data_IF_954218839225
#
_entry.id   IF_954218839225
#
_cell.length_a   1.000
_cell.length_b   1.000
_cell.length_c   1.000
_cell.angle_alpha   90.00
_cell.angle_beta   90.00
_cell.angle_gamma   90.00
#
_symmetry.space_group_name_H-M   'P 1'
#
loop_
_entity.id
_entity.type
_entity.pdbx_description
1 polymer ?
#
# COMPACT_ATOMS: atom_id res chain seq x y z
N UNK A 1 -72.81 -0.37 -22.39
CA UNK A 1 -73.38 -1.22 -21.45
C UNK A 1 -73.03 -2.44 -21.13
N UNK A 2 -72.46 -2.80 -20.10
CA UNK A 2 -72.51 -4.06 -19.44
C UNK A 2 -71.29 -5.54 -20.08
N UNK A 3 -70.59 -5.63 -18.95
CA UNK A 3 -70.96 -6.82 -18.14
C UNK A 3 -71.82 -8.14 -18.56
N UNK A 4 -71.58 -8.86 -18.07
CA UNK A 4 -71.13 -10.21 -17.15
C UNK A 4 -70.76 -11.39 -18.21
N UNK A 5 -70.58 -12.47 -17.96
CA UNK A 5 -69.62 -13.46 -16.25
C UNK A 5 -70.07 -14.91 -16.08
N UNK A 6 -68.59 -15.70 -15.81
CA UNK A 6 -69.49 -16.96 -15.85
C UNK A 6 -69.51 -17.80 -16.60
N UNK A 7 -69.26 -20.01 -16.32
CA UNK A 7 -68.67 -20.25 -15.39
C UNK A 7 -68.53 -21.74 -15.81
N UNK A 8 -67.16 -21.44 -15.48
CA UNK A 8 -66.87 -23.32 -14.94
C UNK A 8 -66.93 -24.91 -15.65
N UNK A 9 -66.26 -25.38 -15.94
CA UNK A 9 -66.11 -27.01 -15.42
C UNK A 9 -67.53 -28.38 -15.91
N UNK A 10 -66.80 -28.90 -16.14
CA UNK A 10 -66.71 -30.88 -15.47
C UNK A 10 -67.33 -32.03 -17.29
N UNK A 11 -66.08 -33.01 -16.82
CA UNK A 11 -65.81 -34.20 -17.59
C UNK A 11 -65.98 -34.48 -19.05
N UNK A 12 -65.38 -35.09 -19.58
CA UNK A 12 -64.77 -36.26 -19.47
C UNK A 12 -65.65 -37.47 -20.14
N UNK A 13 -64.30 -38.66 -20.82
CA UNK A 13 -63.07 -38.70 -20.70
C UNK A 13 -63.13 -39.47 -22.32
N UNK A 14 -61.87 -40.56 -22.35
CA UNK A 14 -61.27 -41.21 -23.27
C UNK A 14 -60.75 -41.05 -24.45
N UNK A 15 -59.88 -41.30 -25.31
CA UNK A 15 -58.71 -41.76 -24.64
C UNK A 15 -57.75 -42.68 -25.68
N UNK A 16 -56.36 -42.66 -25.76
CA UNK A 16 -55.36 -43.27 -26.83
C UNK A 16 -54.62 -42.23 -26.96
N UNK A 17 -53.30 -42.04 -27.21
CA UNK A 17 -52.16 -42.95 -27.18
C UNK A 17 -51.43 -42.27 -28.91
N UNK A 18 -50.26 -42.19 -28.94
CA UNK A 18 -48.79 -42.26 -28.19
C UNK A 18 -47.48 -41.54 -29.46
N UNK A 19 -46.59 -40.94 -28.39
CA UNK A 19 -45.56 -41.27 -28.84
C UNK A 19 -44.77 -39.87 -29.70
N UNK A 20 -44.39 -38.88 -29.06
CA UNK A 20 -42.48 -38.60 -29.45
C UNK A 20 -42.09 -37.51 -30.29
N UNK A 21 -41.39 -36.22 -29.83
CA UNK A 21 -39.88 -36.12 -30.34
C UNK A 21 -39.89 -35.26 -31.83
N UNK A 22 -40.31 -33.40 -31.72
CA UNK A 22 -39.55 -32.90 -32.91
C UNK A 22 -39.37 -31.49 -31.92
N UNK A 23 -38.31 -30.83 -31.87
CA UNK A 23 -37.51 -30.21 -32.11
C UNK A 23 -38.47 -28.22 -32.07
N UNK A 24 -38.29 -27.47 -31.01
CA UNK A 24 -37.61 -26.23 -31.12
C UNK A 24 -36.84 -25.35 -29.60
N UNK A 25 -36.00 -24.80 -30.22
CA UNK A 25 -34.57 -23.97 -29.25
C UNK A 25 -35.45 -22.57 -29.82
N UNK A 26 -35.43 -21.96 -28.43
CA UNK A 26 -35.39 -20.57 -28.88
C UNK A 26 -34.30 -19.89 -28.05
N UNK A 27 -33.67 -19.17 -29.28
CA UNK A 27 -32.37 -18.38 -28.58
C UNK A 27 -32.72 -17.28 -27.38
N UNK A 28 -31.58 -17.05 -26.39
CA UNK A 28 -31.48 -16.05 -25.41
C UNK A 28 -30.60 -14.67 -26.34
N UNK A 29 -30.41 -13.71 -26.40
CA UNK A 29 -30.00 -12.79 -27.09
C UNK A 29 -28.34 -12.52 -26.60
N UNK A 30 -27.39 -12.18 -27.36
CA UNK A 30 -25.84 -11.95 -27.15
C UNK A 30 -25.60 -11.68 -25.62
N UNK A 31 -24.53 -11.91 -25.66
CA UNK A 31 -23.12 -11.49 -24.81
C UNK A 31 -22.66 -9.84 -25.08
N UNK A 32 -22.48 -8.90 -24.75
CA UNK A 32 -22.26 -7.67 -25.40
C UNK A 32 -20.84 -7.25 -23.82
N UNK A 33 -19.88 -6.79 -24.37
CA UNK A 33 -18.11 -7.50 -24.11
C UNK A 33 -17.60 -6.56 -23.19
N UNK A 34 -17.47 -7.20 -21.69
CA UNK A 34 -16.33 -6.51 -21.20
C UNK A 34 -15.16 -6.03 -21.56
N UNK A 35 -14.35 -6.99 -23.23
CA UNK A 35 -13.44 -6.31 -23.67
C UNK A 35 -13.18 -4.59 -24.36
N UNK A 36 -14.36 -3.75 -24.19
CA UNK A 36 -13.51 -2.63 -24.72
C UNK A 36 -13.58 -1.77 -23.82
N UNK A 37 -13.91 -1.51 -22.21
CA UNK A 37 -13.79 -0.22 -21.59
C UNK A 37 -12.35 -0.40 -21.71
N UNK A 38 -10.98 -1.52 -21.08
CA UNK A 38 -9.69 -1.20 -21.22
C UNK A 38 -8.81 -0.95 -22.06
N UNK A 39 -9.91 -0.97 -23.44
CA UNK A 39 -9.33 -0.39 -24.78
C UNK A 39 -9.43 1.29 -25.07
N UNK A 40 -10.35 1.28 -24.47
CA UNK A 40 -10.49 3.04 -24.71
C UNK A 40 -9.61 3.90 -23.90
N UNK A 41 -9.64 3.10 -22.56
CA UNK A 41 -9.09 4.07 -21.76
C UNK A 41 -7.75 3.90 -21.58
N UNK A 42 -6.76 2.81 -22.58
CA UNK A 42 -5.63 2.78 -22.84
C UNK A 42 -5.26 3.54 -24.24
N UNK A 43 -5.87 3.99 -24.81
CA UNK A 43 -5.86 4.67 -26.15
C UNK A 43 -5.89 6.00 -25.72
N UNK A 44 -6.78 6.92 -24.53
CA UNK A 44 -6.97 7.69 -24.02
C UNK A 44 -5.58 8.31 -22.75
N UNK A 45 -5.33 7.70 -22.60
CA UNK A 45 -4.05 7.31 -21.51
C UNK A 45 -2.64 7.95 -22.34
N UNK A 46 -3.09 6.84 -23.66
CA UNK A 46 -1.95 7.12 -24.77
C UNK A 46 -2.23 8.42 -25.62
N UNK A 47 -3.05 8.99 -25.80
CA UNK A 47 -3.20 10.41 -26.49
C UNK A 47 -3.06 11.77 -25.40
N UNK A 48 -3.14 11.58 -24.31
CA UNK A 48 -2.58 12.31 -23.42
C UNK A 48 -1.15 12.36 -23.15
N UNK A 49 -0.65 10.99 -22.80
CA UNK A 49 0.75 10.96 -22.33
C UNK A 49 1.44 11.73 -24.01
N UNK A 50 0.98 11.40 -25.26
CA UNK A 50 1.46 12.30 -26.65
C UNK A 50 1.82 13.64 -26.33
N UNK A 51 0.13 14.21 -25.53
CA UNK A 51 0.02 15.82 -25.78
C UNK A 51 0.86 16.15 -24.43
N UNK A 52 1.47 15.47 -23.21
CA UNK A 52 2.14 16.19 -22.01
C UNK A 52 3.62 16.09 -22.83
N UNK A 53 4.30 14.93 -23.47
CA UNK A 53 5.65 14.62 -23.75
C UNK A 53 5.98 15.77 -24.83
N UNK A 54 5.11 15.97 -25.91
CA UNK A 54 5.05 17.22 -26.82
C UNK A 54 5.09 18.69 -25.92
N UNK A 55 4.71 18.65 -25.10
CA UNK A 55 4.61 20.30 -24.93
C UNK A 55 5.75 20.85 -23.69
N UNK A 56 5.56 19.49 -22.84
CA UNK A 56 6.67 20.11 -22.14
C UNK A 56 8.23 19.42 -22.06
N UNK A 57 8.66 18.65 -23.17
CA UNK A 57 9.66 18.10 -23.68
C UNK A 57 10.45 18.54 -24.47
N UNK A 58 9.68 19.66 -25.35
CA UNK A 58 9.72 20.28 -26.46
C UNK A 58 10.83 19.59 -27.87
N UNK A 59 11.98 19.69 -27.88
CA UNK A 59 13.10 19.29 -28.69
C UNK A 59 12.51 18.06 -30.01
N UNK A 60 13.15 17.05 -30.21
CA UNK A 60 12.33 16.26 -31.10
C UNK A 60 10.90 15.61 -31.29
N UNK A 61 10.36 15.80 -29.29
CA UNK A 61 8.82 15.51 -29.41
C UNK A 61 7.93 15.80 -29.89
N UNK A 62 8.06 17.31 -30.20
CA UNK A 62 7.53 18.32 -31.22
C UNK A 62 7.24 17.77 -32.18
N UNK A 63 8.31 16.86 -33.22
CA UNK A 63 8.30 16.48 -34.19
C UNK A 63 7.28 14.52 -34.62
N UNK A 64 7.31 13.96 -33.37
CA UNK A 64 6.50 12.92 -33.57
C UNK A 64 5.56 12.81 -33.67
N UNK A 65 4.91 11.76 -34.64
CA UNK A 65 3.58 11.57 -34.63
C UNK A 65 2.77 10.60 -33.22
N UNK A 66 1.42 10.36 -33.10
CA UNK A 66 1.29 9.83 -32.27
C UNK A 66 0.87 8.23 -32.44
N UNK A 67 1.66 8.21 -33.49
CA UNK A 67 1.37 6.77 -34.22
C UNK A 67 3.15 6.15 -33.38
N UNK A 68 3.54 6.85 -33.55
CA UNK A 68 5.21 6.64 -33.10
C UNK A 68 5.97 6.66 -31.68
N UNK A 69 4.11 7.40 -30.82
CA UNK A 69 5.29 7.29 -29.11
C UNK A 69 5.16 5.73 -28.61
N UNK A 70 6.42 5.07 -28.42
CA UNK A 70 6.01 4.04 -27.55
C UNK A 70 5.39 4.75 -25.92
N UNK A 71 4.74 3.75 -25.63
CA UNK A 71 3.84 3.97 -24.10
C UNK A 71 3.80 2.49 -23.42
N UNK A 72 4.51 2.38 -22.62
CA UNK A 72 4.83 1.32 -22.35
C UNK A 72 3.98 1.39 -20.65
N UNK A 73 3.43 0.12 -19.76
CA UNK A 73 3.07 0.95 -18.75
C UNK A 73 4.42 -0.11 -17.36
N UNK A 74 4.86 0.95 -16.09
CA UNK A 74 5.92 0.45 -15.60
C UNK A 74 5.11 -0.15 -14.14
N UNK A 75 4.97 -0.94 -13.87
CA UNK A 75 5.12 -1.86 -12.27
C UNK A 75 5.84 -1.00 -11.49
N UNK A 76 4.68 -0.38 -10.61
CA UNK A 76 5.44 0.60 -9.53
C UNK A 76 4.48 0.85 -8.84
N UNK A 77 3.99 0.89 -7.58
CA UNK A 77 3.05 1.20 -6.29
C UNK A 77 1.64 1.05 -6.71
N UNK A 78 0.98 0.97 -5.31
CA UNK A 78 -0.53 0.71 -5.77
C UNK A 78 -1.40 2.03 -6.02
N UNK A 79 -0.79 3.18 -5.64
CA UNK A 79 -1.62 4.98 -5.38
C UNK A 79 -1.15 5.30 -7.11
N UNK A 80 -0.51 5.33 -7.87
CA UNK A 80 0.50 5.60 -9.20
C UNK A 80 -0.24 4.98 -10.06
N UNK A 81 0.05 5.93 -11.12
CA UNK A 81 0.10 5.30 -12.95
C UNK A 81 1.33 5.60 -13.52
N UNK A 82 1.86 4.93 -13.70
CA UNK A 82 3.33 5.23 -14.29
C UNK A 82 3.43 4.08 -15.49
N UNK A 83 4.24 5.26 -16.53
CA UNK A 83 3.94 4.92 -17.76
C UNK A 83 5.46 5.50 -18.41
N UNK A 84 6.33 4.37 -18.83
CA UNK A 84 7.57 4.47 -19.81
C UNK A 84 7.07 5.57 -20.82
N UNK A 85 7.37 6.78 -21.14
CA UNK A 85 7.23 7.22 -22.72
C UNK A 85 8.62 7.45 -23.70
N UNK A 86 8.44 6.69 -24.28
CA UNK A 86 9.71 7.07 -25.18
C UNK A 86 10.27 7.12 -27.06
N UNK A 87 11.14 7.47 -27.50
CA UNK A 87 11.36 8.46 -28.62
C UNK A 87 11.86 7.29 -29.70
N UNK A 88 11.45 7.32 -30.82
CA UNK A 88 11.68 5.96 -31.77
C UNK A 88 12.70 6.33 -32.31
N UNK A 89 13.80 5.24 -32.55
CA UNK A 89 15.29 5.22 -32.44
C UNK A 89 15.34 6.49 -33.90
N UNK A 90 14.59 6.52 -34.97
CA UNK A 90 14.57 7.14 -35.50
C UNK A 90 14.79 8.62 -35.82
N UNK A 91 14.60 8.91 -34.81
CA UNK A 91 14.46 10.51 -34.79
C UNK A 91 15.23 10.82 -33.78
N UNK A 92 16.47 11.84 -34.70
CA UNK A 92 17.35 12.92 -33.98
C UNK A 92 16.78 13.12 -32.63
N UNK A 93 17.74 13.64 -31.79
CA UNK A 93 17.61 14.87 -30.92
C UNK A 93 18.10 16.41 -31.24
N UNK A 94 17.02 17.60 -30.92
CA UNK A 94 17.58 18.47 -31.15
C UNK A 94 18.10 19.34 -30.33
N UNK A 95 17.90 18.58 -29.03
CA UNK A 95 19.04 19.67 -27.72
C UNK A 95 19.30 18.28 -27.10
N UNK A 96 19.24 19.23 -25.82
CA UNK A 96 19.43 17.83 -24.49
C UNK A 96 17.88 17.43 -24.00
N UNK A 97 17.34 17.86 -24.98
CA UNK A 97 15.55 16.36 -24.03
C UNK A 97 15.97 15.13 -24.23
N UNK A 98 15.41 14.26 -22.92
CA UNK A 98 15.88 13.13 -22.33
C UNK A 98 14.64 12.01 -23.85
N UNK A 99 15.59 11.24 -24.22
CA UNK A 99 15.00 10.54 -25.04
C UNK A 99 13.76 9.68 -24.67
N UNK A 100 13.70 8.94 -23.40
CA UNK A 100 12.91 8.75 -22.19
C UNK A 100 12.67 9.23 -20.73
N UNK A 101 11.09 9.26 -20.52
CA UNK A 101 10.62 9.75 -19.63
C UNK A 101 9.94 8.77 -18.98
N UNK A 102 9.49 8.92 -17.64
CA UNK A 102 8.86 8.39 -16.81
C UNK A 102 7.53 9.38 -16.53
N UNK A 103 6.29 9.01 -17.37
CA UNK A 103 4.87 10.06 -17.02
C UNK A 103 4.48 9.23 -15.44
N UNK A 104 4.14 9.96 -14.71
CA UNK A 104 3.75 9.70 -13.08
C UNK A 104 2.32 10.28 -13.41
N UNK A 105 0.96 9.26 -13.31
CA UNK A 105 -0.29 10.24 -13.22
C UNK A 105 -0.79 10.03 -11.81
N UNK A 106 -1.22 11.08 -10.75
CA UNK A 106 -1.75 10.73 -9.94
C UNK A 106 -2.77 10.05 -9.47
N UNK A 107 -3.32 9.05 -9.20
CA UNK A 107 -4.29 8.70 -8.72
C UNK A 107 -5.48 9.80 -8.25
N UNK A 108 -7.13 9.05 -8.28
CA UNK A 108 -8.40 10.11 -8.27
C UNK A 108 -8.27 10.51 -6.80
N UNK A 109 -6.99 9.41 -5.85
CA UNK A 109 -7.15 9.72 -4.19
C UNK A 109 -6.12 11.00 -4.09
N UNK A 110 -5.68 11.47 -5.05
CA UNK A 110 -5.33 13.12 -4.45
C UNK A 110 -5.55 13.75 -3.05
N UNK A 111 -4.29 13.44 -2.36
CA UNK A 111 -4.88 14.47 -1.17
C UNK A 111 -4.61 16.05 -1.50
N UNK A 112 -5.53 16.77 -0.53
CA UNK A 112 -5.13 17.73 -0.62
C UNK A 112 -4.52 19.21 -1.40
N UNK A 113 -5.07 20.01 -2.18
CA UNK A 113 -4.21 21.16 -2.48
C UNK A 113 -2.56 21.36 -1.57
N UNK A 114 -2.78 21.32 -0.88
CA UNK A 114 -1.29 22.02 -0.19
C UNK A 114 -0.58 20.56 0.21
N UNK A 115 -1.10 19.47 0.09
CA UNK A 115 -0.25 18.14 -0.36
C UNK A 115 0.59 18.30 -1.64
N UNK A 116 -0.79 19.00 -2.43
CA UNK A 116 0.40 18.67 -3.48
C UNK A 116 1.31 19.46 -4.24
N UNK A 117 1.22 20.82 -3.65
CA UNK A 117 2.13 21.81 -3.55
C UNK A 117 3.16 21.48 -3.00
N UNK A 118 3.13 20.84 -1.76
CA UNK A 118 4.65 20.12 -1.18
C UNK A 118 5.35 19.49 -1.66
N UNK A 119 4.49 18.42 -2.40
CA UNK A 119 5.41 17.10 -3.10
C UNK A 119 5.60 17.70 -4.37
N UNK A 120 5.33 18.76 -5.14
CA UNK A 120 6.00 19.45 -6.68
C UNK A 120 6.87 20.06 -5.79
N UNK A 121 7.27 20.81 -4.56
CA UNK A 121 8.11 21.52 -4.18
C UNK A 121 9.47 20.88 -3.78
N UNK A 122 9.22 19.48 -3.07
CA UNK A 122 9.76 18.41 -2.69
C UNK A 122 10.71 17.43 -3.78
N UNK A 123 9.71 17.43 -4.69
CA UNK A 123 10.32 16.58 -5.85
C UNK A 123 11.26 17.41 -6.75
N UNK A 124 11.16 19.16 -7.19
CA UNK A 124 11.66 19.62 -7.34
C UNK A 124 12.96 19.95 -7.11
N UNK A 125 12.98 20.17 -5.57
CA UNK A 125 14.62 20.16 -4.46
C UNK A 125 15.27 19.12 -4.68
N UNK A 126 14.60 17.63 -4.83
CA UNK A 126 15.38 16.91 -4.93
C UNK A 126 16.42 16.09 -6.29
N UNK A 127 15.24 16.91 -7.83
CA UNK A 127 16.11 16.79 -8.60
C UNK A 127 16.73 18.04 -8.93
N UNK A 128 17.02 18.94 -8.63
CA UNK A 128 17.99 20.26 -8.00
C UNK A 128 19.42 19.54 -7.68
N UNK A 129 19.12 18.80 -6.70
CA UNK A 129 20.13 18.54 -5.80
C UNK A 129 20.70 16.97 -6.06
N UNK A 130 20.15 16.00 -7.07
CA UNK A 130 20.66 15.26 -8.14
C UNK A 130 20.24 13.84 -6.78
N UNK A 131 19.56 14.19 -6.29
CA UNK A 131 19.05 13.07 -5.33
C UNK A 131 17.76 12.20 -5.01
N UNK A 132 17.40 12.66 -6.61
CA UNK A 132 16.09 12.04 -6.87
C UNK A 132 15.80 12.18 -8.31
N UNK A 133 14.90 11.49 -9.46
CA UNK A 133 15.06 11.52 -11.05
C UNK A 133 15.08 13.15 -11.27
N UNK A 134 15.50 13.21 -12.17
CA UNK A 134 14.98 15.06 -13.09
C UNK A 134 13.58 15.03 -13.14
N UNK A 135 13.33 16.41 -13.07
CA UNK A 135 12.10 17.21 -13.08
C UNK A 135 11.35 18.09 -14.76
N UNK A 136 11.14 17.10 -15.62
CA UNK A 136 10.45 17.72 -16.77
C UNK A 136 9.29 18.12 -17.33
N UNK A 137 8.72 18.36 -16.35
CA UNK A 137 7.37 18.98 -16.52
C UNK A 137 6.26 18.48 -15.27
N UNK A 138 5.54 19.31 -14.89
CA UNK A 138 4.32 19.39 -13.53
C UNK A 138 2.70 19.89 -14.70
N UNK A 139 2.17 19.15 -14.16
CA UNK A 139 0.36 19.60 -14.71
C UNK A 139 -0.33 18.87 -13.68
N UNK A 140 -1.90 19.19 -14.00
CA UNK A 140 -2.79 19.29 -12.80
C UNK A 140 -2.84 17.40 -12.39
N UNK A 141 -2.73 16.75 -13.61
CA UNK A 141 -3.15 15.27 -13.27
C UNK A 141 -1.97 14.45 -13.14
N UNK A 142 -0.78 14.91 -13.25
CA UNK A 142 0.52 14.26 -12.89
C UNK A 142 2.11 14.93 -13.14
N UNK A 143 3.11 14.51 -13.37
CA UNK A 143 4.45 14.63 -13.93
C UNK A 143 5.11 14.24 -14.69
N UNK A 144 6.24 14.54 -15.05
CA UNK A 144 7.16 13.76 -15.91
C UNK A 144 8.51 13.83 -15.51
N UNK A 145 8.97 12.79 -15.43
CA UNK A 145 10.42 12.63 -14.29
C UNK A 145 11.36 11.99 -15.46
N UNK A 146 12.83 11.71 -15.23
CA UNK A 146 13.07 11.01 -15.58
C UNK A 146 13.15 9.92 -15.31
N UNK A 147 13.15 8.59 -16.67
CA UNK A 147 13.52 6.91 -16.18
C UNK A 147 14.58 6.99 -15.88
N UNK A 148 14.77 5.98 -15.01
CA UNK A 148 16.31 5.71 -14.81
C UNK A 148 16.55 4.21 -15.05
N UNK A 149 16.90 3.61 -16.03
CA UNK A 149 17.51 2.24 -16.31
C UNK A 149 18.37 1.89 -14.92
N UNK A 150 17.32 1.35 -14.25
CA UNK A 150 17.33 0.15 -13.03
C UNK A 150 16.50 -0.51 -12.81
N UNK A 151 16.71 -1.46 -11.39
CA UNK A 151 15.36 -1.94 -10.69
C UNK A 151 15.46 -1.86 -9.52
N UNK A 152 13.85 -2.13 -8.91
CA UNK A 152 14.31 -1.97 -7.35
C UNK A 152 15.07 -3.01 -6.80
N UNK A 153 15.36 -3.51 -5.53
CA UNK A 153 16.09 -4.26 -4.90
C UNK A 153 14.74 -5.51 -4.12
N UNK A 154 15.64 -6.55 -3.53
CA UNK A 154 14.61 -7.43 -2.97
C UNK A 154 15.01 -7.56 -1.86
N UNK A 155 14.01 -7.52 -0.56
CA UNK A 155 14.05 -7.69 0.73
C UNK A 155 15.32 -8.49 1.34
N UNK A 156 15.96 -9.46 0.42
CA UNK A 156 16.87 -10.39 0.76
C UNK A 156 18.30 -9.41 0.17
N UNK A 157 17.91 -8.49 -0.44
CA UNK A 157 19.27 -7.78 -0.76
C UNK A 157 19.70 -6.59 0.24
N UNK A 158 18.82 -6.12 1.07
CA UNK A 158 19.23 -5.28 1.97
C UNK A 158 20.06 -5.76 3.31
N UNK A 159 19.85 -7.00 2.91
CA UNK A 159 20.73 -7.48 4.14
C UNK A 159 22.57 -7.80 3.86
N UNK A 160 22.40 -7.57 2.41
CA UNK A 160 23.70 -7.51 1.81
C UNK A 160 24.56 -7.04 2.23
N UNK A 161 26.21 -6.96 2.92
CA UNK A 161 26.60 -5.73 3.78
C UNK A 161 27.56 -4.76 2.96
N UNK A 162 27.50 -5.10 1.41
CA UNK A 162 27.98 -3.69 0.54
C UNK A 162 26.57 -2.76 0.00
N UNK A 163 25.67 -3.51 -0.23
CA UNK A 163 24.29 -2.85 -0.37
C UNK A 163 23.88 -2.06 1.17
N UNK A 164 23.67 -2.72 2.15
CA UNK A 164 22.93 -2.38 3.29
C UNK A 164 24.20 -1.13 3.50
N UNK A 165 25.70 -1.23 3.05
CA UNK A 165 26.60 0.11 3.92
C UNK A 165 25.97 1.35 2.75
N UNK A 166 25.81 1.22 1.33
CA UNK A 166 25.38 2.42 0.31
C UNK A 166 24.17 2.37 0.82
N UNK A 167 23.13 1.87 1.42
CA UNK A 167 21.87 2.42 1.81
C UNK A 167 21.85 3.22 3.03
N UNK A 168 23.12 3.01 3.92
CA UNK A 168 23.30 3.65 4.97
C UNK A 168 23.62 5.12 4.66
N UNK A 169 24.38 5.52 3.55
CA UNK A 169 25.21 6.27 3.08
C UNK A 169 24.48 7.20 2.30
N UNK A 170 23.43 6.68 1.73
CA UNK A 170 22.24 7.41 0.52
C UNK A 170 21.30 7.75 2.06
N UNK A 171 21.11 7.43 2.89
CA UNK A 171 19.86 7.43 4.19
C UNK A 171 20.42 8.70 5.05
N UNK A 172 22.17 8.84 5.30
CA UNK A 172 22.76 10.12 5.85
C UNK A 172 22.56 11.29 4.81
N UNK A 173 23.01 11.10 3.48
CA UNK A 173 23.01 12.21 2.70
C UNK A 173 21.41 12.92 2.72
N UNK A 174 20.64 11.96 2.88
CA UNK A 174 19.00 12.37 2.63
C UNK A 174 19.01 13.10 3.94
N UNK A 175 19.16 12.73 5.28
CA UNK A 175 19.20 13.62 5.90
C UNK A 175 19.79 14.69 6.62
N UNK A 176 20.77 14.28 5.51
CA UNK A 176 21.72 16.20 5.74
C UNK A 176 20.76 17.07 5.04
N UNK A 177 19.54 17.15 4.14
CA UNK A 177 18.89 18.07 3.53
C UNK A 177 18.46 19.18 4.07
N UNK A 178 18.26 20.22 4.33
CA UNK A 178 17.80 21.02 4.29
C UNK A 178 16.67 21.66 3.29
N UNK A 179 15.57 21.00 3.67
CA UNK A 179 14.24 21.48 3.46
C UNK A 179 13.51 23.00 3.94
N UNK A 180 12.87 23.02 3.00
CA UNK A 180 11.97 24.47 3.34
C UNK A 180 10.58 24.22 3.57
N UNK A 181 10.68 23.03 4.56
CA UNK A 181 9.60 22.52 5.34
C UNK A 181 9.26 22.54 6.89
N UNK A 182 8.03 22.58 7.75
CA UNK A 182 8.25 22.42 9.44
C UNK A 182 9.30 21.42 9.43
N UNK A 183 9.63 22.34 10.52
CA UNK A 183 11.32 21.63 11.56
C UNK A 183 10.75 20.30 12.79
N UNK A 184 9.49 20.89 13.27
CA UNK A 184 8.65 20.01 14.30
C UNK A 184 8.34 18.68 13.80
N UNK A 185 8.71 18.05 14.76
CA UNK A 185 8.59 16.63 14.53
C UNK A 185 7.19 15.69 14.85
N UNK A 186 6.17 16.77 14.52
CA UNK A 186 4.54 15.92 14.35
C UNK A 186 3.84 15.45 13.71
N UNK A 187 4.95 15.01 12.17
CA UNK A 187 4.55 13.96 11.45
C UNK A 187 4.27 12.79 12.14
N UNK A 188 5.04 11.88 12.40
CA UNK A 188 4.77 10.72 13.37
C UNK A 188 3.23 10.64 14.21
N UNK A 189 3.45 11.34 15.33
CA UNK A 189 2.07 11.00 15.91
C UNK A 189 0.42 11.92 15.36
N UNK A 190 0.88 13.07 14.48
CA UNK A 190 -0.16 13.45 13.93
C UNK A 190 -0.67 12.52 13.09
N UNK A 191 0.29 12.04 12.30
CA UNK A 191 -0.36 10.78 11.41
C UNK A 191 -0.86 9.83 11.95
N UNK A 192 0.07 8.75 12.72
CA UNK A 192 -0.64 7.69 13.64
C UNK A 192 -2.53 8.29 14.08
N UNK A 193 -2.65 9.40 14.89
CA UNK A 193 -3.76 10.09 15.36
C UNK A 193 -4.51 10.28 14.24
N UNK A 194 -4.04 10.61 13.36
CA UNK A 194 -5.32 10.85 11.90
C UNK A 194 -5.58 9.64 11.38
N UNK A 195 -4.96 8.71 11.76
CA UNK A 195 -5.25 7.42 11.19
C UNK A 195 -6.19 6.56 11.81
N UNK A 196 -5.52 6.83 13.48
CA UNK A 196 -6.78 6.13 14.52
C UNK A 196 -7.81 6.54 14.46
N UNK A 197 -7.61 7.99 13.87
CA UNK A 197 -9.71 8.69 13.89
C UNK A 197 -10.29 8.56 12.70
N UNK A 198 -9.78 7.94 11.61
CA UNK A 198 -10.02 8.02 10.25
C UNK A 198 -10.47 6.17 10.48
N UNK A 199 -9.92 5.51 11.02
CA UNK A 199 -10.38 3.62 11.19
C UNK A 199 -11.69 4.07 12.04
N UNK A 200 -11.75 4.85 13.45
CA UNK A 200 -12.73 4.90 13.75
C UNK A 200 -14.17 5.28 13.16
N UNK A 201 -13.40 6.16 12.36
CA UNK A 201 -15.06 7.04 11.62
C UNK A 201 -15.47 6.07 10.69
N UNK A 202 -14.81 4.86 10.04
CA UNK A 202 -15.14 4.18 9.25
C UNK A 202 -16.73 2.96 9.16
N UNK A 203 -17.45 2.87 8.13
CA UNK A 203 -18.68 2.78 8.62
C UNK A 203 -18.69 0.73 8.82
N UNK A 204 -19.44 0.43 9.44
CA UNK A 204 -19.45 -0.83 9.88
C UNK A 204 -19.89 -1.92 8.43
N UNK A 205 -19.15 -2.54 8.40
CA UNK A 205 -19.04 -3.51 6.88
C UNK A 205 -19.70 -4.64 6.91
N UNK A 206 -20.18 -5.13 7.80
CA UNK A 206 -21.54 -6.01 8.21
C UNK A 206 -20.37 -7.35 8.21
N UNK A 207 -19.44 -7.25 8.16
CA UNK A 207 -18.80 -8.38 8.24
C UNK A 207 -18.09 -8.73 9.76
N UNK A 208 -17.58 -9.52 10.59
CA UNK A 208 -17.26 -9.88 11.76
C UNK A 208 -15.43 -10.10 11.54
N UNK A 209 -15.24 -8.51 11.20
CA UNK A 209 -13.64 -8.73 11.09
C UNK A 209 -13.38 -8.07 12.38
N UNK A 210 -12.30 -8.87 13.25
CA UNK A 210 -12.03 -8.34 14.47
C UNK A 210 -11.50 -6.72 14.50
N UNK A 211 -11.79 -5.84 15.26
CA UNK A 211 -11.46 -4.78 15.26
C UNK A 211 -10.38 -4.66 15.78
N UNK A 212 -9.17 -4.44 15.15
CA UNK A 212 -8.00 -4.19 15.71
C UNK A 212 -7.78 -3.68 16.99
N UNK A 213 -8.08 -2.22 16.59
CA UNK A 213 -8.11 -1.25 17.64
C UNK A 213 -8.39 -1.62 18.99
N UNK A 214 -9.63 -2.53 19.35
CA UNK A 214 -10.09 -3.02 20.41
C UNK A 214 -9.53 -3.98 20.79
N UNK A 215 -8.32 -4.86 20.37
CA UNK A 215 -7.74 -6.32 20.36
C UNK A 215 -6.46 -6.41 20.78
N UNK A 216 -6.03 -5.05 20.62
CA UNK A 216 -4.60 -4.35 21.20
C UNK A 216 -4.66 -2.76 21.76
N UNK A 217 -6.07 -2.58 22.09
CA UNK A 217 -6.42 -1.03 22.76
C UNK A 217 -4.55 -0.32 22.33
N UNK A 218 -5.03 0.07 20.71
CA UNK A 218 -4.03 1.01 20.11
C UNK A 218 -4.11 2.22 20.33
N UNK A 219 -5.17 3.01 21.14
CA UNK A 219 -5.39 4.52 21.65
C UNK A 219 -4.85 4.37 22.94
N UNK A 220 -4.56 3.86 23.80
CA UNK A 220 -3.65 3.38 25.09
C UNK A 220 -2.59 3.30 24.73
N UNK A 221 -2.06 2.92 23.86
CA UNK A 221 -0.71 2.40 23.46
C UNK A 221 -0.14 3.17 22.48
N UNK A 222 -0.97 3.83 21.60
CA UNK A 222 0.08 4.99 21.44
C UNK A 222 0.75 6.12 22.01
N UNK A 223 -0.27 6.09 23.21
CA UNK A 223 0.01 6.30 24.43
C UNK A 223 1.31 6.42 25.58
N UNK A 224 1.21 4.72 24.98
CA UNK A 224 2.33 4.00 26.06
C UNK A 224 3.75 4.85 25.24
N UNK A 225 3.80 4.56 23.78
CA UNK A 225 4.82 4.56 22.82
C UNK A 225 5.05 5.91 22.65
N UNK A 226 4.33 7.03 23.13
CA UNK A 226 4.58 8.33 22.94
C UNK A 226 5.35 8.80 23.93
N UNK A 227 5.29 8.14 25.37
CA UNK A 227 6.23 8.22 26.82
C UNK A 227 7.22 7.78 26.15
N UNK A 228 7.24 6.52 25.88
CA UNK A 228 8.63 5.78 25.57
C UNK A 228 9.88 6.74 24.48
N UNK A 229 8.82 7.21 23.38
CA UNK A 229 9.91 8.20 22.68
C UNK A 229 10.14 9.08 23.04
N UNK A 230 9.42 9.88 23.41
CA UNK A 230 9.49 11.41 24.67
C UNK A 230 10.91 10.94 25.35
N UNK A 231 11.00 9.61 26.13
CA UNK A 231 11.88 9.63 26.85
C UNK A 231 13.44 8.79 25.95
N UNK A 232 12.85 8.59 24.78
CA UNK A 232 14.46 8.34 23.81
C UNK A 232 15.07 9.34 22.56
N UNK A 233 15.81 9.80 23.33
CA UNK A 233 16.50 11.44 22.61
C UNK A 233 16.88 10.68 21.21
N UNK A 234 15.88 11.26 19.87
CA UNK A 234 16.53 11.07 18.48
C UNK A 234 16.80 12.53 18.10
N UNK A 235 18.28 13.11 16.99
CA UNK A 235 17.62 14.32 16.27
C UNK A 235 16.55 14.11 15.38
N UNK A 236 16.24 15.27 15.38
CA UNK A 236 15.26 15.86 14.23
C UNK A 236 15.63 15.83 12.87
N UNK A 237 15.38 15.41 11.47
CA UNK A 237 15.95 15.29 10.49
C UNK A 237 15.16 15.21 9.30
N UNK A 238 15.60 15.47 8.24
CA UNK A 238 14.70 15.34 7.26
C UNK A 238 14.79 13.62 6.71
N UNK A 239 13.67 12.97 7.13
CA UNK A 239 13.47 11.62 7.19
C UNK A 239 12.83 11.22 5.55
N UNK A 240 12.92 9.81 5.01
CA UNK A 240 12.54 9.19 3.91
C UNK A 240 10.85 8.96 4.32
N UNK A 241 11.03 8.71 5.46
CA UNK A 241 9.91 7.68 6.51
C UNK A 241 8.96 6.14 5.69
N UNK A 242 10.18 5.60 4.23
CA UNK A 242 9.72 4.46 3.74
C UNK A 242 10.74 3.93 3.05
N UNK A 243 11.82 3.66 3.70
CA UNK A 243 13.01 2.90 3.11
C UNK A 243 13.30 1.63 2.60
N UNK A 244 11.97 1.26 2.30
CA UNK A 244 11.95 -0.72 1.44
C UNK A 244 12.59 -0.58 0.66
N UNK A 245 12.70 -2.08 0.36
CA UNK A 245 13.31 -2.50 -1.03
C UNK A 245 13.11 -2.13 -2.31
N UNK A 246 11.44 -1.16 -2.33
CA UNK A 246 10.52 -1.13 -3.69
C UNK A 246 11.39 0.80 -3.58
N UNK A 247 11.60 1.22 -3.05
CA UNK A 247 12.24 2.72 -3.27
C UNK A 247 13.51 3.14 -3.51
N UNK A 248 14.20 1.29 -3.24
CA UNK A 248 16.03 1.58 -3.36
C UNK A 248 15.93 1.17 -4.92
N UNK A 249 16.69 2.17 -5.94
CA UNK A 249 16.93 1.96 -7.26
C UNK A 249 18.13 1.53 -7.02
N UNK A 250 18.91 0.33 -7.68
CA UNK A 250 20.09 -0.53 -8.15
C UNK A 250 20.19 -0.03 -9.46
N UNK A 251 21.38 0.87 -9.90
CA UNK A 251 21.35 1.57 -11.22
C UNK A 251 21.87 0.67 -11.72
N UNK A 252 21.38 0.43 -13.33
CA UNK A 252 22.18 -0.17 -14.68
C UNK A 252 23.15 0.68 -15.16
N UNK A 253 23.10 1.67 -14.97
CA UNK A 253 24.30 2.96 -15.39
C UNK A 253 24.72 3.62 -14.60
N UNK A 254 25.82 3.12 -13.21
CA UNK A 254 26.18 4.30 -12.24
C UNK A 254 27.43 4.95 -13.02
N UNK A 255 27.32 6.50 -12.86
CA UNK A 255 28.04 7.73 -13.18
C UNK A 255 29.14 7.25 -12.31
N UNK A 256 29.03 6.91 -11.16
CA UNK A 256 29.95 7.10 -10.35
C UNK A 256 30.18 5.72 -9.88
N UNK A 257 31.28 5.69 -8.30
CA UNK A 257 31.05 4.61 -7.26
C UNK A 257 29.51 4.48 -6.52
N UNK A 258 28.53 5.42 -7.00
CA UNK A 258 26.92 5.58 -5.87
C UNK A 258 26.03 4.45 -7.17
N UNK A 259 25.90 3.60 -6.93
CA UNK A 259 25.01 2.69 -7.73
C UNK A 259 23.47 2.80 -6.89
N UNK A 260 23.16 3.41 -5.75
CA UNK A 260 21.77 3.47 -5.55
C UNK A 260 21.00 4.79 -5.35
N UNK A 261 20.08 4.62 -5.64
CA UNK A 261 18.90 5.94 -5.80
C UNK A 261 17.58 5.81 -4.69
N UNK A 262 17.15 6.90 -4.34
CA UNK A 262 16.14 6.35 -3.31
C UNK A 262 15.06 7.46 -4.24
N UNK A 263 13.81 6.65 -4.46
CA UNK A 263 12.25 7.54 -4.85
C UNK A 263 11.27 7.07 -3.75
N UNK A 264 10.40 7.74 -4.14
CA UNK A 264 8.72 7.36 -3.94
C UNK A 264 8.81 8.01 -2.50
N UNK A 265 9.21 9.37 -2.03
CA UNK A 265 9.28 10.47 -1.20
C UNK A 265 7.48 10.85 -0.26
N UNK A 266 6.57 9.90 -0.78
CA UNK A 266 5.04 10.24 -0.43
C UNK A 266 5.06 10.64 0.95
N UNK A 267 6.00 9.99 1.78
CA UNK A 267 5.71 10.00 3.15
C UNK A 267 6.72 10.68 3.85
N UNK A 268 7.74 11.67 3.04
CA UNK A 268 8.80 12.74 3.39
C UNK A 268 8.54 13.70 4.19
N UNK A 269 9.90 14.06 5.47
CA UNK A 269 9.52 14.92 6.36
C UNK A 269 10.56 15.17 7.14
N UNK A 270 10.21 16.43 8.37
CA UNK A 270 11.52 16.21 9.17
C UNK A 270 10.69 15.29 10.61
N UNK A 271 11.21 14.35 10.54
CA UNK A 271 10.72 13.25 11.37
C UNK A 271 12.14 13.21 12.49
N UNK A 272 12.05 12.38 13.38
CA UNK A 272 13.15 11.73 14.27
C UNK A 272 13.62 10.28 13.31
N UNK A 273 15.13 10.61 13.25
CA UNK A 273 16.39 9.96 12.79
C UNK A 273 16.02 7.95 12.97
N UNK A 274 15.37 8.23 14.39
CA UNK A 274 15.45 6.82 14.67
C UNK A 274 14.46 5.96 13.94
N UNK A 275 13.15 6.70 13.71
CA UNK A 275 12.32 6.45 13.39
C UNK A 275 12.66 5.43 11.53
N UNK A 276 12.92 6.31 11.12
CA UNK A 276 13.71 6.07 9.57
C UNK A 276 14.88 4.84 9.73
N UNK A 277 15.38 5.00 10.18
CA UNK A 277 16.40 3.89 10.62
C UNK A 277 16.01 2.73 10.71
N UNK A 278 15.38 2.57 11.79
CA UNK A 278 13.81 1.61 12.37
C UNK A 278 12.95 1.15 11.68
N UNK A 279 12.35 1.61 10.48
CA UNK A 279 11.63 1.55 9.42
C UNK A 279 12.13 0.43 8.68
N UNK A 280 13.83 1.06 8.05
CA UNK A 280 14.61 0.34 7.26
C UNK A 280 14.65 -0.64 8.07
N UNK A 281 14.92 -1.32 9.27
CA UNK A 281 15.67 -2.53 9.66
C UNK A 281 14.11 -3.23 10.01
N UNK A 282 13.16 -2.96 9.94
CA UNK A 282 11.72 -3.52 10.42
C UNK A 282 11.83 -4.33 8.44
N UNK A 283 11.89 -3.62 7.39
CA UNK A 283 11.66 -3.48 5.69
C UNK A 283 12.50 -5.00 5.54
N UNK A 284 13.26 -5.26 6.46
CA UNK A 284 14.44 -6.89 5.98
C UNK A 284 13.27 -8.08 6.44
N UNK A 285 12.09 -8.02 7.22
CA UNK A 285 11.10 -8.74 7.47
C UNK A 285 10.20 -9.21 6.95
N UNK A 286 9.76 -8.07 5.64
CA UNK A 286 8.58 -8.09 4.97
C UNK A 286 9.29 -7.87 3.32
N UNK A 287 8.40 -9.22 2.85
CA UNK A 287 8.78 -9.71 1.10
C UNK A 287 7.11 -9.21 0.60
N UNK A 288 7.09 -8.38 -0.33
CA UNK A 288 6.08 -7.51 -0.64
C UNK A 288 6.12 -8.15 -1.93
N UNK A 289 7.37 -9.23 -2.91
CA UNK A 289 7.01 -9.68 -3.86
C UNK A 289 6.08 -11.22 -3.84
N UNK A 290 5.55 -11.70 -2.82
CA UNK A 290 4.66 -12.89 -2.71
C UNK A 290 3.67 -12.46 -3.38
N UNK A 291 3.47 -13.67 -4.22
CA UNK A 291 2.39 -13.73 -5.59
C UNK A 291 1.21 -14.65 -4.79
N UNK A 292 0.61 -15.41 -4.19
CA UNK A 292 -0.11 -16.01 -3.15
C UNK A 292 -0.92 -15.00 -2.10
N UNK A 293 -1.87 -14.67 -1.72
CA UNK A 293 -2.57 -13.95 -0.93
C UNK A 293 -1.93 -14.81 0.84
N UNK A 294 -1.31 -13.74 1.46
CA UNK A 294 -2.18 -11.89 1.52
C UNK A 294 -0.92 -10.89 0.82
N UNK A 295 -0.67 -11.75 -0.14
CA UNK A 295 0.58 -10.63 -0.49
C UNK A 295 1.77 -10.47 -0.55
N UNK A 296 2.00 -11.01 0.63
CA UNK A 296 3.54 -10.25 1.46
C UNK A 296 3.63 -11.71 2.69
N UNK A 297 5.24 -11.67 2.67
CA UNK A 297 5.49 -12.53 3.32
C UNK A 297 6.45 -11.91 4.44
N UNK A 298 6.32 -12.11 6.11
CA UNK A 298 6.81 -11.62 7.05
C UNK A 298 7.78 -13.38 7.21
N UNK A 299 8.75 -12.80 7.55
CA UNK A 299 10.31 -13.57 8.06
C UNK A 299 10.60 -12.73 9.06
N UNK A 300 10.53 -13.12 10.81
CA UNK A 300 10.89 -11.87 11.91
C UNK A 300 12.23 -12.16 11.99
N UNK A 301 12.94 -13.79 11.80
CA UNK A 301 14.19 -14.30 11.49
C UNK A 301 15.13 -13.31 11.15
N UNK A 302 14.40 -12.32 9.75
CA UNK A 302 15.64 -11.66 9.03
C UNK A 302 15.93 -10.14 9.63
N UNK A 303 15.34 -9.85 10.30
CA UNK A 303 15.33 -9.11 11.08
C UNK A 303 17.20 -8.84 11.49
N UNK A 304 17.65 -7.55 10.90
CA UNK A 304 19.39 -7.00 11.46
C UNK A 304 19.37 -7.49 13.10
N UNK A 305 20.60 -8.55 12.89
CA UNK A 305 21.37 -8.96 14.20
C UNK A 305 22.00 -7.28 14.36
N UNK A 306 22.44 -7.01 15.79
CA UNK A 306 23.32 -6.52 16.48
C UNK A 306 24.65 -6.42 15.57
N UNK A 307 25.35 -7.33 15.08
CA UNK A 307 26.33 -6.95 13.99
C UNK A 307 26.38 -6.24 12.46
N UNK A 308 24.80 -6.52 12.30
CA UNK A 308 24.58 -5.79 11.38
C UNK A 308 23.93 -4.73 11.16
N UNK A 309 23.21 -4.06 12.17
CA UNK A 309 22.83 -2.80 12.74
C UNK A 309 24.03 -1.95 13.39
N UNK A 310 25.13 -2.25 13.43
CA UNK A 310 26.57 -1.47 13.88
C UNK A 310 27.52 -1.29 12.84
N UNK A 311 27.08 -1.96 11.75
CA UNK A 311 28.44 -2.00 10.84
C UNK A 311 30.12 -1.86 10.83
N UNK A 312 30.63 -2.72 11.15
CA UNK A 312 31.91 -1.85 12.01
C UNK A 312 32.42 -1.40 11.22
N UNK A 313 32.54 -1.69 9.48
CA UNK A 313 33.42 -0.98 8.62
C UNK A 313 33.21 0.51 8.66
N UNK A 314 32.31 1.32 8.67
CA UNK A 314 31.30 2.70 9.07
C UNK A 314 30.65 3.00 10.22
N UNK A 315 31.40 3.82 11.00
CA UNK A 315 30.70 3.96 12.27
C UNK A 315 29.25 5.18 12.31
N UNK A 316 29.04 5.63 11.12
CA UNK A 316 27.79 6.15 10.73
C UNK A 316 26.86 5.74 11.12
N UNK A 317 26.33 4.87 11.35
CA UNK A 317 24.79 3.58 12.23
C UNK A 317 24.55 4.86 13.46
N UNK A 318 25.54 4.43 14.43
CA UNK A 318 25.20 4.74 15.77
C UNK A 318 27.16 5.84 16.08
N UNK A 319 26.40 6.76 15.84
CA UNK A 319 27.70 7.98 16.31
C UNK A 319 27.46 8.24 17.85
N UNK A 320 28.99 7.61 18.29
CA UNK A 320 29.61 7.97 19.97
C UNK A 320 28.45 8.04 20.88
N UNK A 321 28.12 6.81 21.01
CA UNK A 321 27.51 6.91 22.63
C UNK A 321 29.01 6.08 23.43
N UNK A 322 29.85 7.45 23.49
CA UNK A 322 30.66 6.75 24.84
C UNK A 322 30.89 7.15 26.18
N UNK A 323 29.40 6.42 26.31
CA UNK A 323 29.62 6.63 28.19
C UNK A 323 30.55 6.10 28.83
N UNK A 324 31.41 7.03 29.98
CA UNK A 324 32.48 6.70 31.04
C UNK A 324 32.00 5.32 31.42
N UNK A 325 33.30 4.70 31.91
CA UNK A 325 32.45 3.41 32.70
C UNK A 325 32.09 3.34 34.31
N UNK A 326 31.09 2.89 34.27
CA UNK A 326 30.15 2.72 34.95
C UNK A 326 28.80 3.09 35.26
N UNK A 327 27.67 2.55 34.59
CA UNK A 327 26.16 2.17 34.67
C UNK A 327 26.14 0.80 33.90
N UNK A 328 25.78 0.29 34.40
CA UNK A 328 25.02 -1.91 33.69
C UNK A 328 23.87 -1.04 33.26
N UNK A 329 23.59 -0.82 32.34
CA UNK A 329 21.96 -0.78 31.22
C UNK A 329 22.25 -2.18 30.65
N UNK A 330 22.09 -3.28 31.06
CA UNK A 330 22.13 -4.10 30.49
C UNK A 330 20.28 -4.49 30.05
N UNK A 331 19.88 -4.96 28.91
CA UNK A 331 18.70 -5.68 28.60
C UNK A 331 17.08 -4.73 28.61
N UNK A 332 17.59 -3.00 28.13
CA UNK A 332 16.12 -2.35 28.01
C UNK A 332 16.20 -1.73 26.37
N UNK A 333 16.92 -1.78 25.58
CA UNK A 333 17.26 -1.22 24.80
C UNK A 333 17.04 -2.25 23.05
N UNK A 334 16.85 -3.54 23.80
CA UNK A 334 17.03 -4.32 23.03
C UNK A 334 15.58 -4.65 22.63
N UNK A 335 14.29 -4.39 22.81
CA UNK A 335 12.75 -4.89 22.90
C UNK A 335 12.05 -3.84 22.15
N UNK A 336 12.55 -3.16 21.81
CA UNK A 336 11.53 -1.82 20.99
C UNK A 336 12.10 -0.92 20.08
N UNK A 337 12.47 -1.96 18.90
CA UNK A 337 12.88 -1.31 17.62
C UNK A 337 11.23 -0.81 17.42
N UNK A 338 11.09 0.20 16.89
CA UNK A 338 9.37 1.04 16.41
C UNK A 338 8.65 -0.18 15.73
N UNK A 339 7.80 -0.98 16.14
CA UNK A 339 6.61 -1.44 15.64
C UNK A 339 5.40 -0.54 15.34
N UNK A 340 5.20 0.00 14.50
CA UNK A 340 3.32 0.33 13.87
C UNK A 340 2.70 -0.89 13.12
N UNK A 341 1.69 -1.66 13.53
CA UNK A 341 0.96 -2.57 12.54
C UNK A 341 1.49 -4.00 12.49
N UNK A 342 2.36 -4.49 13.24
CA UNK A 342 2.44 -6.05 13.60
C UNK A 342 1.06 -6.65 13.06
N UNK A 343 0.59 -7.31 12.03
CA UNK A 343 -0.39 -8.61 12.01
C UNK A 343 0.15 -9.38 13.33
N UNK A 344 -0.85 -9.79 14.13
CA UNK A 344 -0.29 -11.23 14.83
C UNK A 344 0.05 -12.41 14.01
N UNK A 345 1.34 -12.90 13.97
CA UNK A 345 1.48 -14.02 13.65
C UNK A 345 1.48 -14.85 14.86
N UNK A 346 0.88 -15.46 15.56
CA UNK A 346 1.19 -16.39 16.78
C UNK A 346 2.09 -16.85 16.67
N UNK A 347 3.52 -16.77 17.75
CA UNK A 347 4.17 -17.60 18.33
C UNK A 347 3.84 -18.47 19.37
N UNK A 348 3.87 -19.84 19.49
CA UNK A 348 3.85 -20.38 20.95
C UNK A 348 4.76 -19.91 21.37
N UNK A 349 4.87 -19.41 22.53
CA UNK A 349 5.59 -20.08 23.71
C UNK A 349 6.47 -20.82 23.88
N UNK A 350 7.63 -21.34 24.46
CA UNK A 350 8.07 -22.14 24.43
C UNK A 350 7.92 -22.75 25.61
N UNK A 351 7.51 -24.14 25.45
CA UNK A 351 7.08 -24.75 26.52
C UNK A 351 5.54 -25.95 26.84
N UNK A 352 5.21 -26.49 25.56
CA UNK A 352 4.11 -27.11 25.00
C UNK A 352 4.21 -27.85 23.41
N UNK A 353 5.52 -29.15 23.59
CA UNK A 353 5.28 -30.03 23.09
C UNK A 353 3.74 -30.53 22.85
N UNK A 354 3.22 -31.10 21.91
CA UNK A 354 1.57 -32.21 21.69
C UNK A 354 0.57 -31.50 22.52
N UNK A 355 0.44 -30.70 21.40
CA UNK A 355 -1.20 -30.71 20.97
C UNK A 355 -1.82 -29.91 19.99
N UNK A 356 -1.94 -30.23 18.74
CA UNK A 356 -2.18 -29.44 17.58
C UNK A 356 -3.61 -29.05 17.53
N UNK A 357 -4.61 -28.10 17.31
CA UNK A 357 -6.05 -28.46 17.00
C UNK A 357 -6.18 -28.41 15.74
N UNK A 358 -7.70 -29.28 15.31
CA UNK A 358 -7.31 -29.74 13.76
C UNK A 358 -7.55 -28.36 12.80
N UNK A 359 -7.67 -29.20 11.72
CA UNK A 359 -7.77 -27.74 10.38
C UNK A 359 -9.33 -27.47 10.34
N UNK A 360 -9.79 -26.06 9.60
CA UNK A 360 -10.64 -25.72 9.72
C UNK A 360 -10.50 -25.41 7.81
N UNK A 361 -10.89 -26.30 7.66
CA UNK A 361 -11.63 -26.27 6.48
C UNK A 361 -11.76 -25.58 5.87
N UNK A 362 -11.22 -25.39 4.38
CA UNK A 362 -12.03 -24.49 2.82
C UNK A 362 -13.24 -24.82 2.36
N UNK A 363 -13.68 -23.21 2.07
CA UNK A 363 -14.45 -22.90 1.60
C UNK A 363 -14.50 -22.39 0.15
N UNK A 364 -14.83 -23.00 -0.64
CA UNK A 364 -14.94 -22.79 -2.54
C UNK A 364 -16.77 -22.43 -2.22
N UNK A 365 -16.58 -21.63 -3.04
CA UNK A 365 -18.53 -20.63 -3.04
C UNK A 365 -18.65 -21.47 -4.33
N UNK A 366 -19.71 -22.26 -4.19
CA UNK A 366 -20.65 -22.61 -5.35
C UNK A 366 -22.37 -22.17 -4.88
N UNK A 367 -22.91 -20.89 -6.09
CA UNK A 367 -23.86 -20.41 -6.28
C UNK A 367 -25.20 -21.46 -6.39
N UNK A 368 -25.98 -21.66 -5.80
CA UNK A 368 -27.34 -22.29 -5.88
C UNK A 368 -28.10 -22.40 -4.71
N UNK A 369 -29.44 -22.42 -4.44
CA UNK A 369 -30.56 -22.65 -3.65
C UNK A 369 -31.20 -21.36 -2.79
N UNK A 370 -31.73 -20.49 -3.56
CA UNK A 370 -32.72 -20.02 -2.86
C UNK A 370 -33.69 -19.96 -3.59
N UNK A 371 -34.96 -20.69 -3.27
CA UNK A 371 -36.11 -20.40 -3.28
C UNK A 371 -37.14 -20.31 -2.58
N UNK A 372 -38.29 -19.84 -1.81
CA UNK A 372 -39.33 -20.59 -1.80
C UNK A 372 -39.77 -19.75 0.01
N UNK A 373 -40.47 -18.45 0.24
CA UNK A 373 -41.93 -18.10 0.95
C UNK A 373 -42.33 -19.15 1.89
N UNK A 374 -42.60 -18.70 2.90
CA UNK A 374 -43.85 -18.31 3.92
C UNK A 374 -43.78 -19.64 4.87
N UNK A 375 -44.43 -19.72 5.57
CA UNK A 375 -45.32 -19.69 6.39
C UNK A 375 -44.61 -19.77 8.85
N UNK A 376 -45.89 -19.22 9.69
CA UNK A 376 -45.63 -19.00 10.75
C UNK A 376 -46.20 -20.24 11.80
N UNK A 377 -45.73 -19.83 12.71
CA UNK A 377 -45.86 -20.53 14.63
C UNK A 377 -45.39 -21.52 14.88
N UNK A 378 -45.45 -21.49 16.20
CA UNK A 378 -46.35 -21.05 17.46
C UNK A 378 -46.21 -21.76 19.06
N UNK A 379 -46.13 -21.15 19.95
CA UNK A 379 -46.09 -21.56 21.30
C UNK A 379 -45.25 -21.93 21.93
N UNK A 380 -44.49 -21.65 23.34
CA UNK A 380 -44.91 -21.89 24.75
C UNK A 380 -44.73 -23.29 25.34
N UNK A 381 -44.27 -23.50 26.07
CA UNK A 381 -43.70 -22.75 27.72
C UNK A 381 -42.72 -23.56 28.60
N UNK A 382 -42.43 -23.55 29.68
CA UNK A 382 -42.36 -22.43 30.23
C UNK A 382 -41.45 -22.89 31.61
N UNK A 383 -41.86 -21.99 33.11
CA UNK A 383 -41.60 -22.13 34.61
C UNK A 383 -40.01 -21.58 34.31
N UNK A 384 -39.70 -21.23 36.08
CA UNK A 384 -40.55 -20.07 37.22
C UNK A 384 -39.83 -20.50 38.27
N UNK A 385 -38.98 -19.08 38.66
CA UNK A 385 -39.01 -18.61 40.48
C UNK A 385 -38.12 -17.34 40.45
N UNK A 386 -38.44 -15.81 40.57
CA UNK A 386 -38.88 -15.47 42.07
C UNK A 386 -37.79 -15.72 43.20
N UNK A 387 -37.21 -14.23 43.38
CA UNK A 387 -37.83 -13.00 43.39
C UNK A 387 -37.33 -12.40 44.52
N UNK A 388 -37.38 -10.96 44.61
CA UNK A 388 -37.42 -9.69 45.74
C UNK A 388 -36.10 -9.02 45.48
N UNK A 389 -36.05 -7.59 45.54
CA UNK A 389 -37.13 -6.80 45.88
C UNK A 389 -36.31 -5.26 45.64
N UNK A 390 -37.21 -3.82 45.81
CA UNK A 390 -36.78 -2.56 45.71
C UNK A 390 -35.39 -2.18 46.18
N UNK A 391 -34.91 -0.94 46.10
CA UNK A 391 -35.59 1.04 46.48
C UNK A 391 -34.44 1.99 46.11
N UNK A 392 -35.20 2.76 45.56
CA UNK A 392 -35.11 4.10 45.81
C UNK A 392 -33.76 5.12 45.65
N UNK A 393 -34.28 6.06 44.34
CA UNK A 393 -33.42 7.18 44.06
C UNK A 393 -34.16 8.19 45.41
N UNK A 394 -34.08 9.57 45.51
CA UNK A 394 -32.94 10.21 45.10
C UNK A 394 -31.92 11.50 45.74
N UNK A 395 -31.33 11.87 45.08
CA UNK A 395 -31.05 13.34 45.09
C UNK A 395 -30.47 14.03 44.14
#
# INVERSE_FOLDING_TARGET
>A
MAAEGAAVAGGGALGGRLAKDSLRQSECPDTAPHRRRGSAQSQDAQRRAYQWCREYLGGAWRRLRPEELRVDPVSGGLSNLLFRCSLPDHLPRVGEEPREVLLRLYGAILQGVDSLVLESVMFAILAERSLGPQLYGVFPEGRLEQYIPSRPLKTRELAEPVLSAAIATKMAQFHGMEMPFTKEPHWLFGTMERYLKQILDLPPTGRPQMNLLEMYNLKDEMGNLRKLLDSTPSPVVFCHNDIQEGNILLLSEPENADSLMLVDFEYSGYNYRGFDIGNHFCEWVYDYTHEEWPFYKAQPADYPTRAQQVCPRFPFLLGSLVHPPGIHVHHRIWLLGVCPVSVPVLLPAEGAADQLPPPILTLHPNPSDFPGASRAGLWREGQRTRGLGDWAEPL
#
